data_IF_471610181051
#
_entry.id   IF_471610181051
#
_cell.length_a   1.000
_cell.length_b   1.000
_cell.length_c   1.000
_cell.angle_alpha   90.00
_cell.angle_beta   90.00
_cell.angle_gamma   90.00
#
_symmetry.space_group_name_H-M   'P 1'
#
loop_
_entity.id
_entity.type
_entity.pdbx_description
1 polymer ?
#
# COMPACT_ATOMS: atom_id res chain seq x y z
N UNK A 1 -19.50 59.52 8.96
CA UNK A 1 -21.14 59.18 9.05
C UNK A 1 -21.35 58.70 8.02
N UNK A 2 -21.23 59.28 7.13
CA UNK A 2 -21.90 58.67 6.07
C UNK A 2 -21.25 57.57 4.90
N UNK A 3 -20.15 57.33 4.99
CA UNK A 3 -19.64 56.40 4.45
C UNK A 3 -19.19 55.33 5.55
N UNK A 4 -19.65 55.20 6.76
CA UNK A 4 -20.05 53.91 7.10
C UNK A 4 -21.64 53.52 7.40
N UNK A 5 -22.03 54.30 7.05
CA UNK A 5 -23.50 53.71 6.72
C UNK A 5 -23.88 52.94 4.81
N UNK A 6 -22.95 53.59 4.25
CA UNK A 6 -22.96 52.99 2.78
C UNK A 6 -22.07 51.69 3.34
N UNK A 7 -21.51 50.89 3.66
CA UNK A 7 -20.44 49.86 3.63
C UNK A 7 -21.52 48.80 5.11
N UNK A 8 -22.32 49.74 5.53
CA UNK A 8 -23.15 48.78 6.46
C UNK A 8 -24.12 48.12 5.50
N UNK A 9 -25.09 49.22 4.71
CA UNK A 9 -25.90 48.58 3.64
C UNK A 9 -26.05 47.67 2.47
N UNK A 10 -24.04 47.91 2.32
CA UNK A 10 -23.63 46.92 1.41
C UNK A 10 -23.17 45.67 2.15
N UNK A 11 -23.04 45.67 3.49
CA UNK A 11 -22.62 44.12 3.82
C UNK A 11 -23.89 43.50 4.25
N UNK A 12 -25.12 44.08 4.55
CA UNK A 12 -26.35 43.82 4.57
C UNK A 12 -27.16 43.31 3.35
N UNK A 13 -26.90 43.68 2.11
CA UNK A 13 -27.41 43.12 0.90
C UNK A 13 -26.54 41.98 0.21
N UNK A 14 -25.10 41.82 0.63
CA UNK A 14 -24.67 40.82 0.60
C UNK A 14 -25.09 39.50 1.66
N UNK A 15 -24.99 39.83 3.15
CA UNK A 15 -25.44 38.65 3.92
C UNK A 15 -27.01 37.95 3.39
N UNK A 16 -27.87 38.95 3.21
CA UNK A 16 -29.23 38.51 2.45
C UNK A 16 -28.99 37.54 0.75
N UNK A 17 -28.14 38.13 0.19
CA UNK A 17 -28.06 37.68 -1.16
C UNK A 17 -27.46 35.88 -0.76
N UNK A 18 -26.44 35.96 0.25
CA UNK A 18 -26.03 34.64 0.46
C UNK A 18 -27.02 33.65 1.35
N UNK A 19 -27.15 34.39 2.23
CA UNK A 19 -28.62 33.73 2.79
C UNK A 19 -29.64 32.82 2.18
N UNK A 20 -29.94 34.13 0.80
CA UNK A 20 -30.88 33.58 -0.09
C UNK A 20 -30.58 32.15 -0.69
N UNK A 21 -29.06 32.40 -1.54
CA UNK A 21 -28.86 31.87 -2.24
C UNK A 21 -28.18 30.33 -1.53
N UNK A 22 -27.95 30.30 -0.36
CA UNK A 22 -27.91 29.21 0.66
C UNK A 22 -29.38 28.24 1.25
N UNK A 23 -30.20 29.37 1.09
CA UNK A 23 -31.98 28.46 1.22
C UNK A 23 -32.38 28.00 -0.29
N UNK A 24 -31.67 28.35 -1.47
CA UNK A 24 -31.75 28.08 -2.64
C UNK A 24 -31.58 26.62 -3.07
N UNK A 25 -30.52 26.55 -2.10
CA UNK A 25 -29.35 25.12 -2.36
C UNK A 25 -29.86 23.61 -1.67
N UNK A 26 -30.60 24.24 -0.16
CA UNK A 26 -31.10 23.19 0.61
C UNK A 26 -32.73 22.61 -0.24
N UNK A 27 -33.42 23.80 -1.37
CA UNK A 27 -34.30 22.71 -2.26
C UNK A 27 -33.98 23.00 -2.97
N UNK A 28 -32.94 22.30 -3.54
CA UNK A 28 -32.52 21.98 -4.73
C UNK A 28 -31.77 20.26 -4.05
N UNK A 29 -31.63 20.12 -2.78
CA UNK A 29 -31.87 18.43 -2.86
C UNK A 29 -32.68 17.75 -3.43
N UNK A 30 -32.82 16.39 -4.07
CA UNK A 30 -33.91 15.70 -4.82
C UNK A 30 -35.16 15.14 -3.85
N UNK A 31 -36.31 15.97 -3.62
CA UNK A 31 -36.88 15.19 -2.68
C UNK A 31 -37.59 13.92 -3.56
N UNK A 32 -37.30 13.54 -4.55
CA UNK A 32 -37.12 12.60 -5.36
C UNK A 32 -36.46 11.40 -5.07
N UNK A 33 -35.24 11.34 -3.95
CA UNK A 33 -34.47 10.09 -3.79
C UNK A 33 -35.08 9.60 -2.35
N UNK A 34 -36.07 10.13 -1.51
CA UNK A 34 -36.32 9.95 -0.22
C UNK A 34 -37.91 9.05 -0.33
N UNK A 35 -38.69 9.04 -1.68
CA UNK A 35 -39.61 8.41 -1.58
C UNK A 35 -39.82 7.07 -1.82
N UNK A 36 -38.67 6.70 -2.54
CA UNK A 36 -38.46 5.56 -2.70
C UNK A 36 -37.73 4.11 -2.24
N UNK A 37 -37.00 4.49 -1.12
CA UNK A 37 -36.49 3.72 -0.18
C UNK A 37 -37.03 3.43 1.27
N UNK A 38 -38.61 3.16 0.96
CA UNK A 38 -39.32 2.45 1.78
C UNK A 38 -38.65 1.03 1.74
N UNK A 39 -37.51 0.93 2.46
CA UNK A 39 -37.12 -0.94 2.26
C UNK A 39 -37.97 -1.58 2.54
N UNK A 40 -39.37 -2.13 1.97
CA UNK A 40 -39.55 -3.43 1.74
C UNK A 40 -38.51 -4.45 1.25
N UNK A 41 -38.33 -4.73 3.31
CA UNK A 41 -37.69 -6.34 3.06
C UNK A 41 -36.66 -6.96 2.20
N UNK A 42 -35.42 -5.63 1.60
CA UNK A 42 -34.24 -6.33 1.62
C UNK A 42 -34.30 -7.44 2.44
N UNK A 43 -33.67 -8.68 2.37
CA UNK A 43 -33.62 -9.58 3.33
C UNK A 43 -31.89 -9.18 3.55
N UNK A 44 -31.50 -8.61 4.71
CA UNK A 44 -29.96 -8.77 4.76
C UNK A 44 -29.11 -9.89 4.39
N UNK A 45 -28.91 -9.91 3.24
CA UNK A 45 -27.99 -10.72 3.40
C UNK A 45 -27.01 -11.19 4.38
N UNK A 46 -26.91 -12.78 5.05
CA UNK A 46 -26.07 -12.91 6.01
C UNK A 46 -25.10 -11.79 5.59
N UNK A 47 -24.60 -11.41 6.33
CA UNK A 47 -23.23 -11.11 6.81
C UNK A 47 -22.46 -11.66 6.47
N UNK A 48 -21.60 -11.49 5.47
CA UNK A 48 -20.22 -12.07 5.52
C UNK A 48 -19.18 -12.54 6.79
N UNK A 49 -18.75 -13.43 6.83
CA UNK A 49 -17.43 -13.37 7.96
C UNK A 49 -16.34 -13.91 7.17
N UNK A 50 -15.25 -13.35 7.99
CA UNK A 50 -13.98 -13.67 7.01
C UNK A 50 -13.29 -13.72 8.65
N UNK A 51 -12.82 -15.07 8.68
CA UNK A 51 -12.00 -15.36 10.56
C UNK A 51 -10.50 -16.10 9.89
N UNK A 52 -9.87 -15.43 10.93
CA UNK A 52 -8.29 -15.05 10.35
C UNK A 52 -7.77 -15.74 11.63
N UNK A 53 -7.17 -16.92 11.75
CA UNK A 53 -6.67 -17.59 13.00
C UNK A 53 -5.09 -18.00 12.93
N UNK A 54 -4.29 -16.80 13.38
CA UNK A 54 -2.77 -16.41 13.27
C UNK A 54 -2.42 -17.96 14.57
N UNK A 55 -1.40 -18.39 13.95
CA UNK A 55 -0.52 -19.86 14.74
C UNK A 55 -0.19 -18.61 16.21
N UNK A 56 0.27 -17.18 16.06
CA UNK A 56 0.56 -16.46 16.86
C UNK A 56 0.48 -15.19 16.22
N UNK A 57 0.45 -13.86 16.61
CA UNK A 57 0.38 -12.49 16.13
C UNK A 57 1.95 -11.70 16.44
N UNK A 58 2.50 -12.28 17.27
CA UNK A 58 3.93 -11.78 17.89
C UNK A 58 4.75 -10.65 16.53
N UNK A 59 4.56 -11.15 15.50
CA UNK A 59 5.36 -10.93 14.60
C UNK A 59 4.23 -9.32 13.42
N UNK A 60 5.28 -8.44 13.44
CA UNK A 60 4.94 -7.15 12.77
C UNK A 60 4.60 -7.52 11.17
N UNK A 61 4.82 -8.51 10.20
CA UNK A 61 4.31 -8.78 9.08
C UNK A 61 2.93 -9.55 9.37
N UNK A 62 2.50 -10.16 9.92
CA UNK A 62 1.41 -10.49 10.77
C UNK A 62 0.83 -9.46 10.38
N UNK A 63 0.51 -9.02 11.60
CA UNK A 63 -0.18 -7.40 11.91
C UNK A 63 -0.11 -7.22 10.78
N UNK A 64 0.57 -6.48 9.88
CA UNK A 64 0.63 -6.08 8.70
C UNK A 64 -0.80 -6.68 7.30
N UNK A 65 -0.13 -8.04 7.38
CA UNK A 65 -1.20 -8.66 6.85
C UNK A 65 -2.71 -8.78 7.04
N UNK A 66 -2.80 -8.86 8.28
CA UNK A 66 -3.79 -8.46 9.49
C UNK A 66 -4.92 -7.20 8.49
N UNK A 67 -3.82 -6.28 9.23
CA UNK A 67 -4.16 -4.83 8.59
C UNK A 67 -4.83 -4.34 6.97
N UNK A 68 -3.89 -5.10 6.53
CA UNK A 68 -4.29 -4.74 4.79
C UNK A 68 -5.70 -5.07 4.86
N UNK A 69 -5.79 -6.58 4.89
CA UNK A 69 -7.60 -7.31 4.91
C UNK A 69 -8.31 -6.64 5.86
N UNK A 70 -8.44 -5.87 6.54
CA UNK A 70 -9.38 -5.48 7.71
C UNK A 70 -9.45 -4.23 7.06
N UNK A 71 -8.64 -3.56 6.36
CA UNK A 71 -8.45 -1.90 5.81
C UNK A 71 -9.64 -2.17 4.31
N UNK A 72 -9.21 -2.87 3.64
CA UNK A 72 -10.27 -3.48 2.75
C UNK A 72 -10.99 -3.94 2.60
N UNK A 73 -11.72 -4.92 3.26
CA UNK A 73 -12.50 -5.83 3.49
C UNK A 73 -13.65 -5.73 4.45
N UNK A 74 -12.79 -4.74 5.79
CA UNK A 74 -13.67 -4.42 7.09
C UNK A 74 -14.89 -3.00 6.92
N UNK A 75 -14.64 -2.76 6.23
CA UNK A 75 -15.67 -1.53 5.58
C UNK A 75 -17.30 -2.39 5.38
N UNK A 76 -17.01 -3.27 4.47
CA UNK A 76 -17.95 -4.25 4.21
C UNK A 76 -18.32 -5.35 4.56
N UNK A 77 -17.63 -6.22 5.06
CA UNK A 77 -17.74 -7.46 5.56
C UNK A 77 -16.80 -7.69 7.10
N UNK A 78 -17.76 -8.38 8.15
CA UNK A 78 -17.22 -9.09 9.28
C UNK A 78 -15.98 -9.69 8.99
N UNK A 79 -14.73 -8.94 9.33
CA UNK A 79 -13.43 -9.19 9.22
C UNK A 79 -12.50 -9.26 10.58
N UNK A 80 -12.41 -10.53 11.23
CA UNK A 80 -11.83 -11.32 12.67
C UNK A 80 -10.83 -11.65 12.25
N UNK A 81 -9.43 -11.45 13.39
CA UNK A 81 -8.12 -12.13 13.69
C UNK A 81 -8.64 -12.82 15.47
N UNK A 82 -7.93 -14.13 15.51
CA UNK A 82 -8.01 -14.55 16.73
C UNK A 82 -6.29 -14.70 17.19
N UNK A 83 -5.30 -14.72 17.83
CA UNK A 83 -3.94 -14.95 18.42
C UNK A 83 -4.42 -16.53 19.32
N UNK A 84 -4.02 -17.48 18.25
CA UNK A 84 -3.73 -19.11 18.89
C UNK A 84 -2.84 -19.22 19.83
N UNK A 85 -1.52 -18.15 20.21
CA UNK A 85 -0.71 -17.72 21.06
C UNK A 85 -0.10 -19.45 20.98
N UNK A 86 0.48 -19.84 19.81
CA UNK A 86 1.53 -21.07 19.26
C UNK A 86 0.89 -22.38 20.00
N UNK A 87 -0.67 -22.57 20.28
CA UNK A 87 -1.39 -23.68 20.75
C UNK A 87 -2.05 -24.22 19.69
N UNK A 88 -2.10 -25.52 19.20
CA UNK A 88 -2.73 -26.02 18.56
C UNK A 88 -4.47 -26.22 19.11
N UNK A 89 -4.05 -26.48 20.10
CA UNK A 89 -5.51 -26.52 21.27
C UNK A 89 -6.59 -25.59 21.39
N UNK A 90 -5.75 -24.35 21.38
CA UNK A 90 -6.57 -23.33 21.13
C UNK A 90 -6.91 -22.57 19.73
N UNK A 91 -6.14 -23.14 18.75
CA UNK A 91 -6.64 -23.17 17.39
C UNK A 91 -7.60 -23.72 17.30
N UNK A 92 -7.60 -25.16 17.20
CA UNK A 92 -9.15 -25.80 17.32
C UNK A 92 -10.19 -25.42 18.08
N UNK A 93 -9.92 -24.31 19.38
CA UNK A 93 -11.25 -24.40 19.74
C UNK A 93 -11.81 -22.84 19.17
N UNK A 94 -10.58 -22.30 19.11
CA UNK A 94 -11.21 -21.20 18.04
C UNK A 94 -11.85 -21.44 16.51
N UNK A 95 -11.33 -22.59 15.83
CA UNK A 95 -12.04 -23.39 14.48
C UNK A 95 -13.16 -23.79 14.90
N UNK A 96 -13.47 -24.25 15.20
CA UNK A 96 -15.06 -24.88 15.99
C UNK A 96 -15.83 -23.84 16.23
N UNK A 97 -15.82 -22.83 17.21
CA UNK A 97 -16.28 -21.41 17.53
C UNK A 97 -16.56 -20.77 16.09
N UNK A 98 -15.93 -20.64 15.14
CA UNK A 98 -16.12 -19.30 14.17
C UNK A 98 -16.95 -20.24 13.49
N UNK A 99 -16.74 -21.53 13.37
CA UNK A 99 -17.33 -22.33 12.05
C UNK A 99 -18.99 -22.41 12.54
N UNK A 100 -18.89 -23.01 13.96
CA UNK A 100 -20.65 -23.12 14.57
C UNK A 100 -21.44 -21.02 14.47
N UNK A 101 -20.47 -20.06 14.17
CA UNK A 101 -20.58 -18.82 13.84
C UNK A 101 -21.21 -18.59 13.14
N UNK A 102 -21.21 -19.56 11.62
CA UNK A 102 -21.11 -19.14 10.35
C UNK A 102 -20.35 -18.49 9.75
N UNK A 103 -18.88 -18.86 10.13
CA UNK A 103 -17.91 -18.09 8.75
C UNK A 103 -17.58 -18.48 7.55
N UNK A 104 -18.09 -17.59 7.09
CA UNK A 104 -17.60 -17.85 5.28
C UNK A 104 -16.48 -18.16 4.73
N UNK A 105 -15.07 -17.63 5.42
CA UNK A 105 -13.91 -17.99 4.74
C UNK A 105 -13.25 -18.12 5.84
N UNK A 106 -12.59 -19.40 5.86
CA UNK A 106 -11.66 -19.38 7.08
C UNK A 106 -9.96 -19.31 6.69
N UNK A 107 -9.42 -18.47 6.64
CA UNK A 107 -7.86 -17.88 6.63
C UNK A 107 -7.05 -18.83 8.07
N UNK A 108 -6.13 -19.30 7.82
CA UNK A 108 -5.89 -20.53 8.92
C UNK A 108 -3.99 -20.36 8.68
N UNK A 109 -3.54 -19.86 9.52
CA UNK A 109 -1.88 -20.17 9.42
C UNK A 109 -1.79 -21.12 10.65
N UNK A 110 -1.43 -22.51 10.36
CA UNK A 110 -1.41 -23.01 11.22
C UNK A 110 -0.35 -23.51 12.44
N UNK A 111 -0.81 -23.80 14.09
CA UNK A 111 0.14 -24.00 14.60
C UNK A 111 1.48 -25.00 14.36
N UNK A 112 0.97 -26.27 13.71
CA UNK A 112 1.75 -27.14 13.56
C UNK A 112 0.89 -28.06 12.08
N UNK A 113 1.53 -29.17 11.96
CA UNK A 113 1.31 -29.78 10.94
C UNK A 113 -0.17 -31.25 11.03
N UNK A 114 0.28 -31.60 12.50
CA UNK A 114 -0.46 -32.59 12.43
C UNK A 114 -2.16 -32.15 13.04
N UNK A 115 -1.94 -30.94 13.62
CA UNK A 115 -3.63 -30.24 14.09
C UNK A 115 -4.07 -29.69 12.67
N UNK A 116 -3.48 -29.67 11.34
CA UNK A 116 -3.86 -28.96 9.92
C UNK A 116 -5.10 -30.11 9.74
N UNK A 117 -4.88 -31.19 9.43
CA UNK A 117 -5.59 -31.97 8.54
C UNK A 117 -7.11 -32.54 9.62
N UNK A 118 -6.92 -32.13 11.26
CA UNK A 118 -8.35 -31.92 11.47
C UNK A 118 -8.95 -30.71 11.52
N UNK A 119 -8.17 -29.67 11.58
CA UNK A 119 -8.47 -28.67 10.76
C UNK A 119 -9.49 -28.38 9.56
N UNK A 120 -8.73 -28.94 8.61
CA UNK A 120 -9.02 -29.24 7.31
C UNK A 120 -10.68 -29.71 7.14
N UNK A 121 -10.35 -31.21 7.77
CA UNK A 121 -11.59 -31.85 7.92
C UNK A 121 -12.64 -31.22 8.62
N UNK A 122 -12.41 -30.48 9.47
CA UNK A 122 -13.66 -30.24 10.27
C UNK A 122 -13.69 -28.77 9.23
N UNK A 123 -13.66 -27.97 8.58
CA UNK A 123 -14.13 -26.87 7.74
C UNK A 123 -14.34 -27.63 6.59
N UNK A 124 -14.67 -28.73 6.03
CA UNK A 124 -15.06 -29.26 5.06
C UNK A 124 -16.48 -29.38 5.45
N UNK A 125 -16.79 -30.20 6.84
CA UNK A 125 -17.81 -30.43 7.53
C UNK A 125 -18.72 -29.09 7.25
N UNK A 126 -18.44 -28.31 7.53
CA UNK A 126 -19.23 -26.59 7.38
C UNK A 126 -19.11 -26.20 6.32
N UNK A 127 -18.31 -26.90 4.78
CA UNK A 127 -18.71 -26.50 3.25
C UNK A 127 -17.73 -25.41 3.75
N UNK A 128 -16.81 -24.66 4.35
CA UNK A 128 -16.17 -23.45 4.64
C UNK A 128 -15.19 -23.36 3.54
N UNK A 129 -14.29 -22.81 3.44
CA UNK A 129 -13.32 -22.99 2.20
C UNK A 129 -12.42 -22.28 3.07
N UNK A 130 -11.11 -22.47 2.90
CA UNK A 130 -10.02 -22.16 3.41
C UNK A 130 -9.03 -22.30 2.85
N UNK A 131 -8.31 -20.46 3.38
CA UNK A 131 -7.21 -19.77 3.24
C UNK A 131 -6.17 -20.64 3.36
N UNK A 132 -5.14 -21.08 3.43
CA UNK A 132 -3.58 -21.53 4.68
C UNK A 132 -2.96 -20.11 4.38
N UNK A 133 -2.15 -19.76 5.17
CA UNK A 133 -1.69 -18.46 5.45
C UNK A 133 -0.12 -19.35 5.88
N UNK A 134 0.75 -18.96 4.74
CA UNK A 134 2.41 -18.94 5.10
C UNK A 134 2.88 -20.50 5.11
N UNK A 135 1.59 -21.10 4.39
CA UNK A 135 1.66 -22.47 4.15
C UNK A 135 1.44 -23.26 2.60
N UNK A 136 1.86 -23.85 2.18
CA UNK A 136 1.72 -24.75 1.17
C UNK A 136 0.56 -25.64 1.42
N UNK A 137 -0.76 -26.24 0.94
CA UNK A 137 -1.31 -27.30 1.18
C UNK A 137 -0.88 -28.43 0.18
N UNK A 138 -0.51 -29.73 0.88
CA UNK A 138 0.11 -31.04 0.56
C UNK A 138 -0.88 -31.50 -1.33
N UNK A 139 -0.22 -31.74 -1.56
CA UNK A 139 -1.45 -32.61 -2.86
C UNK A 139 -2.38 -33.77 -2.28
N UNK A 140 -2.04 -34.26 -1.06
CA UNK A 140 -3.34 -34.96 -0.40
C UNK A 140 -3.97 -33.96 -0.03
N UNK A 141 -3.98 -33.27 0.63
CA UNK A 141 -5.14 -32.15 1.14
C UNK A 141 -5.80 -31.56 0.01
N UNK A 142 -5.30 -30.94 -1.23
CA UNK A 142 -6.09 -30.43 -2.56
C UNK A 142 -6.79 -31.63 -3.31
N UNK A 143 -6.33 -32.66 -2.68
CA UNK A 143 -7.02 -34.12 -3.66
C UNK A 143 -8.45 -33.81 -2.53
N UNK A 144 -8.22 -34.06 -1.57
CA UNK A 144 -9.42 -34.18 -0.34
C UNK A 144 -10.46 -33.41 -0.43
N UNK A 145 -9.83 -32.16 -0.03
CA UNK A 145 -10.80 -30.82 -0.12
C UNK A 145 -10.10 -29.70 -1.15
N UNK A 146 -11.70 -29.60 -1.65
CA UNK A 146 -12.08 -28.81 -3.04
C UNK A 146 -11.86 -27.43 -2.97
N UNK A 147 -12.07 -26.73 -1.66
CA UNK A 147 -12.42 -25.66 -1.40
C UNK A 147 -10.83 -25.13 -0.68
N UNK A 148 -10.06 -25.54 -0.76
CA UNK A 148 -9.06 -25.72 -0.06
C UNK A 148 -7.89 -23.96 -0.99
N UNK A 149 -7.20 -23.27 -0.54
CA UNK A 149 -6.45 -22.68 -1.31
C UNK A 149 -4.47 -22.28 0.04
N UNK A 150 -3.61 -21.71 -0.81
CA UNK A 150 -2.34 -21.15 -0.04
C UNK A 150 -1.97 -20.17 -0.45
N UNK A 151 -1.81 -18.98 0.49
CA UNK A 151 -1.28 -17.97 0.39
C UNK A 151 0.27 -17.94 0.90
N UNK A 152 1.34 -18.19 0.31
CA UNK A 152 2.55 -17.38 0.44
C UNK A 152 3.74 -16.32 0.04
N UNK A 153 4.19 -16.18 0.88
CA UNK A 153 5.17 -15.67 0.07
C UNK A 153 6.25 -15.96 -0.93
N UNK A 154 6.34 -15.52 -1.88
CA UNK A 154 7.36 -16.16 -3.05
C UNK A 154 8.86 -16.03 -2.56
N UNK A 155 9.65 -17.29 -2.80
CA UNK A 155 10.84 -17.28 -2.29
C UNK A 155 11.55 -15.84 -2.81
N UNK A 156 12.23 -15.29 -2.19
CA UNK A 156 13.16 -13.81 -2.67
C UNK A 156 14.22 -13.74 -2.06
N UNK A 157 15.33 -13.85 -2.86
CA UNK A 157 16.78 -13.57 -2.18
C UNK A 157 17.14 -11.99 -1.94
N UNK A 158 17.88 -11.80 -1.13
CA UNK A 158 18.74 -10.08 -0.70
C UNK A 158 19.00 -9.75 -1.89
N UNK A 159 19.98 -10.60 -2.82
CA UNK A 159 20.16 -10.30 -4.25
C UNK A 159 19.55 -9.70 -4.89
N UNK A 160 18.08 -10.34 -4.95
CA UNK A 160 17.15 -10.02 -6.41
C UNK A 160 16.23 -8.88 -5.47
N UNK A 161 16.37 -8.64 -4.35
CA UNK A 161 15.69 -7.36 -4.38
C UNK A 161 16.66 -6.13 -4.07
N UNK A 162 17.95 -6.17 -4.43
CA UNK A 162 19.38 -5.15 -4.61
C UNK A 162 18.97 -4.83 -5.59
N UNK A 163 18.75 -6.29 -7.03
CA UNK A 163 18.47 -6.29 -8.40
C UNK A 163 17.52 -5.00 -8.78
N UNK A 164 16.45 -5.80 -8.42
CA UNK A 164 15.32 -4.71 -8.59
C UNK A 164 15.37 -2.71 -8.22
N UNK A 165 15.48 -3.37 -7.15
CA UNK A 165 15.72 -1.70 -6.38
C UNK A 165 16.87 -1.32 -7.23
N UNK A 166 18.15 -1.70 -7.86
CA UNK A 166 19.25 -1.14 -9.53
C UNK A 166 18.26 -0.94 -10.04
N UNK A 167 17.87 -1.71 -10.66
CA UNK A 167 17.21 -1.01 -11.49
C UNK A 167 15.90 -0.36 -11.76
N UNK A 168 15.16 0.09 -10.73
CA UNK A 168 14.35 0.78 -10.53
C UNK A 168 15.26 2.60 -10.28
N UNK A 169 16.36 2.84 -9.44
CA UNK A 169 17.35 3.09 -9.43
C UNK A 169 17.68 4.26 -10.78
N UNK A 170 18.11 3.35 -11.35
CA UNK A 170 18.77 3.33 -12.64
C UNK A 170 18.10 3.82 -13.69
N UNK A 171 16.94 3.36 -13.99
CA UNK A 171 15.65 3.81 -15.15
C UNK A 171 15.48 5.17 -14.44
N UNK A 172 15.01 5.39 -12.97
CA UNK A 172 14.65 6.65 -12.56
C UNK A 172 16.00 7.89 -12.91
N UNK A 173 17.23 7.40 -12.76
CA UNK A 173 17.87 8.39 -12.81
C UNK A 173 18.34 8.92 -14.25
N UNK A 174 17.93 7.70 -15.15
CA UNK A 174 18.24 7.84 -16.98
C UNK A 174 17.09 8.47 -17.61
N UNK A 175 15.95 9.20 -16.61
CA UNK A 175 14.99 9.42 -17.06
C UNK A 175 14.81 10.99 -16.62
N UNK A 176 15.96 11.55 -15.66
CA UNK A 176 15.79 12.43 -14.45
C UNK A 176 17.15 13.35 -14.31
N UNK A 177 17.52 12.63 -14.82
CA UNK A 177 19.36 13.10 -14.54
C UNK A 177 19.66 15.12 -14.82
N UNK A 178 18.98 15.06 -15.96
CA UNK A 178 18.99 16.81 -16.03
C UNK A 178 18.14 17.32 -15.06
N UNK A 179 17.41 17.27 -14.51
CA UNK A 179 16.79 17.63 -13.39
C UNK A 179 17.30 17.16 -12.09
N UNK A 180 17.43 15.95 -11.25
CA UNK A 180 18.51 15.49 -10.62
C UNK A 180 19.60 15.70 -10.25
N UNK A 181 20.64 15.83 -10.84
CA UNK A 181 21.99 16.71 -11.19
C UNK A 181 22.18 17.91 -11.39
N UNK A 182 20.96 18.42 -10.24
CA UNK A 182 20.96 19.90 -10.11
C UNK A 182 22.02 20.45 -9.18
N UNK A 183 22.50 19.54 -8.03
CA UNK A 183 22.97 20.61 -7.42
C UNK A 183 24.85 20.37 -7.30
N UNK A 184 25.31 19.34 -7.45
CA UNK A 184 26.33 19.29 -7.60
C UNK A 184 26.92 19.27 -8.98
N UNK A 185 26.25 18.91 -9.82
CA UNK A 185 26.75 18.93 -11.56
C UNK A 185 28.01 18.03 -12.00
N UNK A 186 27.88 16.70 -10.99
CA UNK A 186 28.91 15.77 -10.95
C UNK A 186 28.76 14.84 -11.96
N UNK A 187 27.56 14.51 -12.35
CA UNK A 187 27.11 13.39 -13.21
C UNK A 187 27.12 12.13 -12.31
N UNK A 188 26.78 12.08 -11.24
CA UNK A 188 26.60 11.21 -10.12
C UNK A 188 25.59 11.35 -9.45
N UNK A 189 24.96 10.40 -9.09
CA UNK A 189 23.22 10.16 -7.99
C UNK A 189 24.23 10.53 -6.87
N UNK A 190 24.05 11.02 -6.08
CA UNK A 190 24.24 11.38 -4.64
C UNK A 190 23.12 10.73 -4.18
N UNK A 191 23.28 9.55 -3.27
CA UNK A 191 22.62 8.86 -2.25
C UNK A 191 22.75 9.29 -0.74
N UNK A 192 21.92 9.07 -0.39
CA UNK A 192 21.98 9.11 1.78
C UNK A 192 21.07 8.05 2.29
N UNK A 193 21.39 6.67 3.05
CA UNK A 193 21.35 6.02 3.66
C UNK A 193 20.46 6.52 5.03
N UNK A 194 19.48 6.01 5.52
CA UNK A 194 18.67 5.66 6.88
C UNK A 194 18.48 4.52 7.04
N UNK A 195 18.94 3.88 7.64
CA UNK A 195 18.75 2.35 7.78
C UNK A 195 19.38 1.82 9.22
N UNK A 196 18.50 0.74 9.36
CA UNK A 196 19.02 0.31 10.84
C UNK A 196 20.34 -0.60 11.42
N UNK A 197 20.64 -1.16 10.11
CA UNK A 197 22.25 -1.76 10.42
C UNK A 197 23.17 -0.78 9.85
N UNK A 198 23.36 0.34 8.79
CA UNK A 198 24.07 1.21 8.51
C UNK A 198 23.85 0.36 6.86
N UNK A 199 24.08 0.96 5.86
CA UNK A 199 24.01 0.40 4.29
C UNK A 199 25.76 -0.24 3.99
N UNK A 200 26.27 0.84 4.55
CA UNK A 200 28.11 0.44 4.38
C UNK A 200 28.22 -0.65 4.92
N UNK A 201 28.32 -0.85 6.26
CA UNK A 201 29.05 -1.45 7.12
C UNK A 201 27.77 -2.87 6.92
N UNK A 202 26.83 -3.33 6.18
CA UNK A 202 26.01 -4.36 6.07
C UNK A 202 26.62 -5.09 4.76
N UNK A 203 27.38 -4.47 3.98
CA UNK A 203 28.39 -4.78 2.86
C UNK A 203 26.97 -4.62 1.75
N UNK A 204 26.13 -3.81 1.70
CA UNK A 204 24.79 -3.96 0.62
C UNK A 204 24.93 -2.79 0.24
N UNK A 205 25.55 -1.62 0.26
CA UNK A 205 25.98 -0.78 -0.23
C UNK A 205 27.27 -0.97 -1.29
N UNK A 206 27.94 -1.64 -1.16
CA UNK A 206 28.87 -2.25 -2.25
C UNK A 206 28.26 -3.04 -3.20
N UNK A 207 27.38 -3.96 -2.85
CA UNK A 207 26.83 -4.70 -4.02
C UNK A 207 25.70 -3.60 -4.44
N UNK A 208 25.57 -2.77 -3.97
CA UNK A 208 23.68 -1.77 -4.58
C UNK A 208 25.00 -1.22 -5.54
N UNK A 209 25.92 -0.41 -5.48
CA UNK A 209 26.89 0.30 -6.32
C UNK A 209 27.43 -0.37 -7.59
N UNK A 210 27.99 -1.64 -7.15
CA UNK A 210 27.94 -2.45 -8.57
C UNK A 210 27.00 -2.68 -9.76
N UNK A 211 26.06 -2.72 -8.96
CA UNK A 211 24.87 -3.29 -9.94
C UNK A 211 24.45 -1.63 -10.50
N UNK A 212 24.54 -0.62 -9.58
CA UNK A 212 23.92 0.49 -10.76
C UNK A 212 25.27 0.63 -11.66
N UNK A 213 26.58 0.73 -11.28
CA UNK A 213 27.66 0.80 -12.06
C UNK A 213 27.35 0.29 -13.43
N UNK A 214 27.24 -1.29 -13.11
CA UNK A 214 26.86 -1.91 -14.48
C UNK A 214 25.25 -1.59 -15.28
N UNK A 215 24.42 -0.58 -14.80
CA UNK A 215 23.78 -0.29 -15.68
C UNK A 215 23.50 1.27 -15.94
N UNK A 216 25.23 1.60 -15.83
CA UNK A 216 25.33 2.88 -16.58
C UNK A 216 25.48 4.00 -15.69
N UNK A 217 24.78 3.68 -14.05
CA UNK A 217 24.70 5.10 -12.77
C UNK A 217 25.43 5.38 -12.01
N UNK A 218 26.43 5.98 -11.99
CA UNK A 218 27.56 6.08 -11.03
C UNK A 218 27.11 6.52 -9.55
N UNK A 219 27.35 6.07 -8.95
CA UNK A 219 26.61 6.54 -7.21
C UNK A 219 27.54 6.85 -6.24
N UNK A 220 27.25 7.69 -5.26
CA UNK A 220 28.04 8.19 -4.47
C UNK A 220 27.50 8.57 -3.13
N UNK A 221 27.51 7.75 -2.31
CA UNK A 221 26.82 7.18 -0.82
C UNK A 221 27.77 8.83 0.01
N UNK A 222 26.72 9.65 0.13
CA UNK A 222 27.26 11.19 0.93
C UNK A 222 27.09 10.69 2.40
N UNK A 223 25.90 10.08 2.55
CA UNK A 223 25.57 9.91 4.22
C UNK A 223 24.66 8.38 4.30
N UNK A 224 25.88 7.45 5.27
CA UNK A 224 25.09 6.61 5.94
C UNK A 224 24.37 7.01 7.84
N UNK A 225 23.22 6.70 7.96
CA UNK A 225 22.88 7.00 9.09
C UNK A 225 22.30 5.89 9.71
N UNK A 226 22.98 5.19 10.98
CA UNK A 226 22.25 3.98 11.37
C UNK A 226 21.38 4.12 12.67
N UNK A 227 19.99 3.65 12.72
CA UNK A 227 18.80 3.93 13.71
C UNK A 227 18.90 2.96 14.94
N UNK A 228 19.77 2.11 15.02
CA UNK A 228 20.15 1.73 15.77
C UNK A 228 21.28 2.14 17.17
N UNK A 229 21.56 3.05 16.73
CA UNK A 229 22.74 3.75 17.80
C UNK A 229 21.96 4.30 18.81
N UNK A 230 22.17 4.18 20.07
CA UNK A 230 21.82 4.64 21.05
C UNK A 230 21.86 6.14 20.98
N UNK A 231 22.56 7.00 20.46
CA UNK A 231 22.25 8.41 20.19
C UNK A 231 21.30 9.04 18.54
N UNK A 232 20.87 7.83 18.48
CA UNK A 232 19.74 8.41 16.72
C UNK A 232 19.76 9.17 17.07
N UNK A 233 19.26 10.77 16.15
CA UNK A 233 18.04 11.31 16.33
C UNK A 233 18.09 11.78 14.65
N UNK A 234 16.72 11.65 14.45
CA UNK A 234 15.87 11.61 13.31
C UNK A 234 16.37 13.39 12.57
N UNK A 235 15.97 14.29 13.39
CA UNK A 235 15.98 15.44 12.69
C UNK A 235 17.11 15.53 12.86
N UNK A 236 18.07 15.88 13.84
CA UNK A 236 19.18 16.12 12.94
C UNK A 236 20.65 15.27 12.23
N UNK A 237 19.62 14.26 11.62
CA UNK A 237 20.25 13.18 10.79
C UNK A 237 19.90 13.86 9.64
N UNK A 238 18.61 14.14 9.44
CA UNK A 238 18.23 14.86 8.33
C UNK A 238 18.11 16.22 7.74
N UNK A 239 19.01 16.92 9.08
CA UNK A 239 19.58 18.20 8.75
C UNK A 239 20.70 17.62 8.32
N UNK A 240 22.07 17.08 8.38
CA UNK A 240 22.95 16.65 7.89
C UNK A 240 22.93 15.86 6.41
N UNK A 241 21.80 14.97 6.79
CA UNK A 241 21.34 14.45 4.90
C UNK A 241 21.14 15.98 3.96
N UNK A 242 20.31 17.14 4.43
CA UNK A 242 20.15 18.13 3.60
C UNK A 242 21.54 18.68 3.18
N UNK A 243 21.90 19.16 4.37
CA UNK A 243 23.76 19.42 3.67
C UNK A 243 24.80 18.40 2.95
N UNK A 244 24.64 17.37 3.06
CA UNK A 244 25.05 16.45 2.15
C UNK A 244 25.12 16.69 0.90
N UNK A 245 24.00 17.23 0.52
CA UNK A 245 23.84 17.67 -0.98
C UNK A 245 22.90 16.08 -1.84
N UNK A 246 22.40 14.86 -0.69
CA UNK A 246 21.52 13.91 -1.33
C UNK A 246 20.96 13.99 -2.28
N UNK A 247 20.40 13.34 -3.38
CA UNK A 247 19.52 13.67 -4.23
C UNK A 247 18.29 12.69 -4.11
N UNK A 248 18.83 11.83 -3.94
CA UNK A 248 18.05 10.36 -3.15
C UNK A 248 18.37 9.39 -2.00
N UNK A 249 17.39 9.26 -1.19
CA UNK A 249 17.02 9.16 0.20
C UNK A 249 16.59 7.97 0.35
N UNK A 250 17.66 6.55 0.93
CA UNK A 250 17.08 5.13 1.06
C UNK A 250 16.88 5.23 2.25
N UNK A 251 15.60 4.64 2.68
CA UNK A 251 15.01 4.57 3.96
C UNK A 251 14.86 3.00 3.93
N UNK A 252 15.29 1.99 5.74
CA UNK A 252 14.98 1.01 5.78
C UNK A 252 13.30 0.90 6.44
N UNK A 253 12.99 2.28 6.93
CA UNK A 253 11.65 2.02 7.22
C UNK A 253 10.56 3.14 6.88
N UNK A 254 9.88 3.07 6.64
CA UNK A 254 8.81 3.74 6.33
C UNK A 254 8.34 4.96 7.07
N UNK A 255 7.89 4.77 8.75
CA UNK A 255 7.62 5.98 9.10
C UNK A 255 9.50 6.83 9.14
N UNK A 256 10.07 6.28 9.19
CA UNK A 256 11.52 7.74 9.28
C UNK A 256 11.27 8.12 7.59
N UNK A 257 10.67 7.45 6.58
CA UNK A 257 10.21 8.35 5.65
C UNK A 257 8.97 9.42 5.55
N UNK A 258 8.35 9.13 6.33
CA UNK A 258 7.43 9.68 6.24
C UNK A 258 7.52 11.11 7.14
N UNK A 259 8.14 10.69 8.46
CA UNK A 259 8.79 11.80 9.15
C UNK A 259 9.59 12.51 8.53
N UNK A 260 10.77 11.89 7.44
CA UNK A 260 11.60 12.91 6.37
C UNK A 260 10.74 13.37 5.83
N UNK A 261 9.41 13.59 5.10
CA UNK A 261 8.77 14.05 4.45
C UNK A 261 8.05 15.00 5.00
N UNK A 262 7.56 14.89 6.10
CA UNK A 262 7.22 16.11 6.66
C UNK A 262 7.89 17.36 7.61
N UNK A 263 8.92 16.79 7.59
CA UNK A 263 10.03 17.70 8.03
C UNK A 263 10.98 18.42 6.85
N UNK A 264 10.97 17.88 5.77
CA UNK A 264 11.55 18.77 4.41
C UNK A 264 10.70 19.42 3.78
N UNK A 265 9.32 19.24 4.00
CA UNK A 265 8.25 19.98 3.47
C UNK A 265 7.62 21.42 4.55
N UNK A 266 8.52 21.61 5.42
CA UNK A 266 8.33 22.86 6.34
C UNK A 266 9.04 23.91 5.46
N UNK A 267 8.38 25.02 5.06
CA UNK A 267 7.95 26.10 4.12
C UNK A 267 9.07 27.34 5.52
N UNK A 268 8.98 26.44 6.42
CA UNK A 268 9.92 27.87 7.49
C UNK A 268 11.51 27.60 7.60
N UNK A 269 11.66 26.42 7.35
CA UNK A 269 13.17 26.29 7.38
C UNK A 269 13.29 25.54 5.98
N UNK A 270 12.73 25.20 5.06
CA UNK A 270 13.26 24.77 3.64
C UNK A 270 11.98 25.54 2.89
N UNK A 271 12.38 26.64 2.48
CA UNK A 271 11.63 27.41 1.88
C UNK A 271 11.94 27.27 -0.09
N UNK A 272 12.63 26.49 -0.01
CA UNK A 272 12.66 26.01 -1.75
C UNK A 272 12.30 24.44 -1.86
N UNK A 273 11.72 23.90 -0.41
CA UNK A 273 12.14 22.32 -0.76
C UNK A 273 12.25 21.99 -0.94
N UNK A 274 13.11 20.68 0.06
CA UNK A 274 14.36 19.72 -0.61
C UNK A 274 13.62 18.35 -1.21
N UNK A 275 14.12 18.31 -2.86
CA UNK A 275 13.68 17.44 -3.80
C UNK A 275 14.51 16.26 -3.59
N UNK A 276 15.29 15.78 -2.61
CA UNK A 276 15.63 14.44 -2.76
C UNK A 276 14.30 13.09 -2.97
N UNK A 277 14.84 12.84 -3.51
CA UNK A 277 13.47 11.39 -3.85
C UNK A 277 13.72 10.78 -2.75
N UNK A 278 12.61 10.02 -2.29
CA UNK A 278 12.74 8.92 -1.42
C UNK A 278 12.09 7.64 -1.54
N UNK A 279 13.09 6.71 -1.44
CA UNK A 279 12.82 5.29 -1.43
C UNK A 279 12.89 4.38 -0.15
N UNK A 280 11.71 4.14 -0.32
CA UNK A 280 11.52 2.70 1.41
C UNK A 280 11.92 1.42 0.67
N UNK A 281 12.79 0.39 1.50
CA UNK A 281 12.79 -0.24 1.05
C UNK A 281 12.15 -2.07 1.88
N UNK A 282 10.82 -1.32 2.26
CA UNK A 282 9.58 -1.93 2.94
C UNK A 282 8.00 -1.36 2.48
N UNK A 283 7.38 -2.29 1.65
CA UNK A 283 5.93 -1.93 1.46
C UNK A 283 4.96 -2.53 2.22
N UNK A 284 4.93 -1.54 3.29
CA UNK A 284 3.96 -1.92 4.27
C UNK A 284 3.03 -1.03 4.27
N UNK A 285 1.58 -0.56 5.06
CA UNK A 285 0.47 0.57 4.75
C UNK A 285 1.30 2.02 4.90
N UNK A 286 2.51 2.12 5.80
CA UNK A 286 2.76 3.78 5.63
C UNK A 286 3.79 4.05 4.42
N UNK A 287 4.22 2.85 3.64
CA UNK A 287 4.72 3.34 2.59
C UNK A 287 3.64 3.07 1.41
N UNK A 288 3.02 2.93 1.48
CA UNK A 288 2.00 2.42 0.12
C UNK A 288 0.86 3.67 0.31
N UNK A 289 0.80 4.42 1.59
CA UNK A 289 -0.39 5.31 1.43
C UNK A 289 0.63 6.90 0.60
N UNK A 290 2.22 6.59 1.55
CA UNK A 290 3.26 7.55 0.56
C UNK A 290 3.52 7.77 -0.71
N UNK A 291 3.70 6.13 -1.12
CA UNK A 291 3.56 6.18 -3.01
C UNK A 291 2.47 6.45 -3.69
N UNK A 292 1.11 6.36 -2.87
CA UNK A 292 -0.22 7.18 -3.48
C UNK A 292 -0.74 8.69 -3.48
N UNK A 293 0.42 9.18 -2.32
CA UNK A 293 0.80 10.41 -2.80
C UNK A 293 1.55 11.08 -3.31
N UNK A 294 2.28 10.27 -3.68
CA UNK A 294 3.49 10.80 -4.74
C UNK A 294 4.11 11.28 -3.77
N UNK A 295 4.96 10.81 -2.83
CA UNK A 295 5.70 11.10 -1.72
C UNK A 295 7.15 10.30 -1.46
N UNK A 296 6.99 9.19 -2.33
CA UNK A 296 7.94 8.00 -2.23
C UNK A 296 7.97 8.03 -4.10
N UNK A 297 9.00 7.65 -4.31
CA UNK A 297 9.19 7.79 -5.56
C UNK A 297 9.40 5.61 -6.11
N UNK A 298 9.65 5.56 -5.01
CA UNK A 298 9.87 3.74 -4.62
C UNK A 298 9.55 2.95 -3.37
N UNK A 299 8.73 1.99 -3.12
CA UNK A 299 8.95 1.10 -2.08
C UNK A 299 8.82 0.06 -2.98
N UNK A 300 9.91 -0.95 -1.95
CA UNK A 300 9.69 -2.47 -2.28
C UNK A 300 9.61 -2.97 -0.79
N UNK A 301 9.11 -4.13 -1.89
CA UNK A 301 8.58 -5.55 -0.10
C UNK A 301 7.78 -6.71 -0.71
N UNK A 302 8.19 -7.91 -0.41
CA UNK A 302 7.30 -8.67 0.17
C UNK A 302 6.26 -8.78 1.29
N UNK A 303 6.27 -7.42 1.70
CA UNK A 303 5.91 -7.70 3.05
C UNK A 303 4.33 -8.11 3.66
N UNK A 304 3.86 -7.97 4.94
CA UNK A 304 2.70 -8.77 5.11
C UNK A 304 1.68 -8.10 4.23
N UNK A 305 1.89 -6.59 4.40
CA UNK A 305 0.53 -6.09 3.83
C UNK A 305 0.39 -5.86 2.56
N UNK A 306 1.50 -6.36 1.91
CA UNK A 306 1.00 -6.38 0.28
C UNK A 306 0.58 -7.88 -0.34
N UNK A 307 0.91 -9.05 0.80
CA UNK A 307 0.38 -10.25 0.75
C UNK A 307 -0.77 -10.32 1.41
N UNK A 308 -1.38 -9.31 1.91
CA UNK A 308 -2.72 -8.93 2.76
C UNK A 308 -3.49 -8.67 1.81
N UNK A 309 -2.83 -7.62 0.60
CA UNK A 309 -3.85 -7.16 -0.16
C UNK A 309 -3.51 -8.07 -1.21
N UNK A 310 -3.14 -8.97 -1.92
CA UNK A 310 -3.15 -10.08 -2.74
C UNK A 310 -4.36 -11.38 -2.16
N UNK A 311 -4.42 -11.49 -1.13
CA UNK A 311 -5.26 -12.16 0.19
C UNK A 311 -7.02 -11.78 0.17
N UNK A 312 -6.91 -10.38 -0.29
CA UNK A 312 -8.43 -9.44 -0.13
C UNK A 312 -8.46 -9.97 -1.49
N UNK A 313 -7.99 -10.04 -3.00
CA UNK A 313 -8.56 -10.38 -4.35
C UNK A 313 -8.53 -11.78 -4.14
N UNK A 314 -8.26 -12.46 -3.40
CA UNK A 314 -9.01 -14.31 -3.10
C UNK A 314 -10.00 -14.34 -2.11
N UNK A 315 -10.24 -13.52 -1.53
CA UNK A 315 -11.18 -13.29 -0.05
C UNK A 315 -12.36 -12.67 -0.96
N UNK A 316 -12.56 -11.63 -2.02
CA UNK A 316 -13.53 -11.01 -2.65
C UNK A 316 -14.44 -12.31 -3.58
N UNK A 317 -13.20 -12.87 -3.94
CA UNK A 317 -13.58 -13.93 -5.17
C UNK A 317 -14.48 -15.33 -4.26
N UNK A 318 -13.63 -15.70 -2.67
CA UNK A 318 -14.78 -16.73 -2.50
C UNK A 318 -16.13 -16.50 -1.53
N UNK A 319 -16.24 -14.86 -1.33
CA UNK A 319 -16.97 -14.71 -0.81
C UNK A 319 -18.32 -14.08 -1.68
N UNK A 320 -17.67 -14.20 -3.13
CA UNK A 320 -18.80 -14.14 -4.04
C UNK A 320 -19.42 -15.88 -5.11
N UNK A 321 -18.78 -16.82 -4.23
CA UNK A 321 -18.74 -18.34 -4.34
C UNK A 321 -17.54 -18.14 -5.91
N UNK A 322 -16.72 -17.55 -6.20
CA UNK A 322 -15.99 -17.27 -7.63
C UNK A 322 -14.88 -18.42 -7.54
N UNK A 323 -13.69 -18.84 -8.29
CA UNK A 323 -12.83 -19.46 -8.20
C UNK A 323 -11.51 -18.44 -8.41
N UNK A 324 -10.57 -18.15 -7.30
CA UNK A 324 -9.83 -17.24 -6.65
C UNK A 324 -8.75 -17.25 -7.70
N UNK A 325 -8.33 -15.76 -8.36
CA UNK A 325 -7.33 -15.22 -8.87
C UNK A 325 -6.69 -14.14 -8.46
N UNK A 326 -5.71 -14.22 -8.82
CA UNK A 326 -4.87 -12.77 -8.09
C UNK A 326 -4.27 -11.90 -9.47
N UNK A 327 -3.98 -10.93 -9.33
CA UNK A 327 -3.61 -10.04 -10.20
C UNK A 327 -2.05 -10.76 -10.51
N UNK A 328 -1.48 -10.56 -11.94
CA UNK A 328 0.19 -10.95 -12.21
C UNK A 328 1.36 -10.17 -11.16
N UNK A 329 0.79 -9.14 -11.06
CA UNK A 329 1.76 -8.38 -10.59
C UNK A 329 1.74 -8.60 -9.20
N UNK A 330 0.84 -9.33 -8.58
CA UNK A 330 0.68 -9.11 -6.78
C UNK A 330 0.97 -10.91 -6.37
N UNK A 331 0.34 -11.52 -7.59
CA UNK A 331 1.44 -13.34 -7.31
C UNK A 331 0.97 -13.76 -8.32
N UNK A 332 2.00 -14.93 -8.20
CA UNK A 332 1.83 -16.40 -9.17
C UNK A 332 0.81 -17.29 -9.13
N UNK A 333 0.76 -18.00 -9.91
CA UNK A 333 -0.31 -19.08 -9.29
C UNK A 333 0.28 -20.23 -9.89
N UNK A 334 -0.03 -21.61 -8.67
CA UNK A 334 0.67 -22.92 -8.77
C UNK A 334 -0.16 -23.58 -8.27
N UNK A 335 -0.30 -25.39 -8.11
CA UNK A 335 -1.19 -26.04 -8.21
C UNK A 335 -2.26 -26.04 -8.83
N UNK A 336 -2.17 -25.95 -9.95
CA UNK A 336 -3.51 -25.96 -10.85
C UNK A 336 -4.43 -24.24 -10.51
N UNK A 337 -3.89 -23.69 -9.53
CA UNK A 337 -4.50 -22.27 -9.32
C UNK A 337 -5.15 -22.19 -7.93
N UNK A 338 -4.57 -23.11 -7.37
CA UNK A 338 -4.84 -23.43 -5.45
C UNK A 338 -3.88 -22.99 -4.97
N UNK A 339 -2.58 -22.03 -5.13
CA UNK A 339 -1.49 -22.01 -4.59
C UNK A 339 -0.85 -20.58 -5.16
N UNK A 340 -1.51 -19.43 -4.38
CA UNK A 340 -0.83 -17.71 -4.07
C UNK A 340 0.70 -17.54 -4.11
N UNK A 341 1.20 -17.40 -4.98
CA UNK A 341 2.88 -16.92 -4.50
C UNK A 341 3.01 -15.48 -4.48
N UNK A 342 2.97 -14.56 -3.44
CA UNK A 342 2.96 -13.49 -3.34
C UNK A 342 4.31 -12.86 -3.71
N UNK A 343 4.45 -12.61 -4.78
CA UNK A 343 5.47 -11.78 -5.59
C UNK A 343 6.03 -10.52 -4.89
N UNK A 344 7.26 -10.31 -4.87
CA UNK A 344 7.71 -8.78 -4.05
C UNK A 344 7.36 -8.17 -5.02
N UNK A 345 6.39 -7.11 -4.37
CA UNK A 345 5.99 -5.34 -5.08
C UNK A 345 6.76 -4.53 -5.17
N UNK A 346 7.24 -4.27 -6.13
CA UNK A 346 7.74 -2.66 -6.54
C UNK A 346 6.33 -1.50 -6.82
N UNK A 347 6.28 -0.92 -5.69
CA UNK A 347 5.49 0.41 -5.84
C UNK A 347 5.93 1.21 -6.41
N UNK A 348 6.05 1.34 -7.76
CA UNK A 348 6.59 3.04 -8.13
C UNK A 348 5.78 3.56 -8.96
N UNK A 349 6.22 4.95 -8.22
CA UNK A 349 5.28 6.62 -9.21
C UNK A 349 6.11 6.56 -10.31
N UNK A 350 5.36 5.93 -11.17
CA UNK A 350 5.68 6.51 -12.70
C UNK A 350 5.05 8.15 -12.84
N UNK A 351 6.17 9.05 -13.08
CA UNK A 351 5.60 10.31 -13.42
C UNK A 351 5.92 9.74 -14.83
N UNK A 352 4.09 9.75 -15.17
CA UNK A 352 3.86 10.06 -16.61
C UNK A 352 4.47 11.48 -16.73
N UNK A 353 4.91 11.60 -17.72
CA UNK A 353 5.18 13.09 -18.06
C UNK A 353 3.94 12.81 -19.04
N UNK A 354 3.29 14.02 -18.37
CA UNK A 354 1.60 13.94 -19.22
C UNK A 354 2.57 14.88 -20.30
N UNK A 355 2.50 14.76 -21.46
CA UNK A 355 2.83 15.72 -22.68
C UNK A 355 1.87 16.23 -22.80
N UNK A 356 1.62 17.79 -22.79
CA UNK A 356 1.09 18.33 -22.94
C UNK A 356 0.33 17.74 -24.56
N UNK A 357 -1.50 17.74 -24.12
CA UNK A 357 -2.19 17.15 -24.80
C UNK A 357 -1.91 18.60 -26.27
N UNK A 358 -1.22 18.54 -26.98
CA UNK A 358 -1.20 19.10 -28.18
C UNK A 358 -2.57 19.51 -28.40
N UNK A 359 -3.65 20.86 -28.07
CA UNK A 359 -4.60 21.71 -28.27
C UNK A 359 -5.08 21.87 -29.64
N UNK A 360 -5.28 20.22 -30.21
CA UNK A 360 -5.95 20.88 -31.92
C UNK A 360 -6.32 21.70 -32.07
N UNK A 361 -5.57 22.68 -32.54
CA UNK A 361 -5.98 24.53 -33.10
C UNK A 361 -6.38 23.89 -34.42
N UNK A 362 -7.47 22.98 -34.45
CA UNK A 362 -8.52 22.57 -35.31
C UNK A 362 -10.50 22.88 -35.32
N UNK A 363 -10.68 22.80 -33.66
CA UNK A 363 -11.74 23.44 -33.66
C UNK A 363 -12.57 24.77 -33.77
N UNK A 364 -11.61 25.90 -34.50
CA UNK A 364 -12.25 27.49 -34.15
C UNK A 364 -12.46 27.57 -35.82
N UNK A 365 -12.92 26.65 -36.84
CA UNK A 365 -13.33 27.11 -38.16
C UNK A 365 -13.87 26.39 -39.05
N UNK A 366 -15.54 26.03 -37.82
CA UNK A 366 -16.68 25.53 -38.56
C UNK A 366 -17.77 26.17 -37.73
N UNK A 367 -17.28 27.39 -37.53
CA UNK A 367 -18.74 28.36 -36.72
C UNK A 367 -19.25 29.51 -37.24
N UNK A 368 -18.36 29.48 -39.00
CA UNK A 368 -19.01 30.43 -39.64
C UNK A 368 -19.15 30.75 -41.44
N UNK A 369 -19.90 29.50 -41.63
CA UNK A 369 -20.85 29.45 -42.61
C UNK A 369 -22.37 28.94 -42.36
N UNK A 370 -23.27 30.12 -42.71
CA UNK A 370 -24.78 29.62 -42.50
C UNK A 370 -25.68 30.81 -41.79
N UNK A 371 -25.27 32.00 -42.56
CA UNK A 371 -26.78 32.70 -42.54
C UNK A 371 -26.79 33.74 -43.96
N UNK A 372 -27.37 33.61 -45.16
CA UNK A 372 -28.06 34.15 -45.66
C UNK A 372 -29.25 33.63 -46.74
#
# INVERSE_FOLDING_TARGET
MKHIIIYLAIALVMFGLLGWYFAQQEDLQPKALQAELSVSNVAKLPQQKVEMLFSDMSNEEKNSFRIAIQNELGAAEDVAAHDCMGSAEVQMTYAKKVLEQGCTVLMLEPVDDTATDELLALAQEYDVPVVLMNRRATAEQLATFHKLYSILKADDSEEAELERLADTIADYWEKNRDDLDNWLHDDKLSIAAVTEYGYEESGKWAKLQSLLEERGCTVKLTKDVVTEYLNYNLEYSLDAIYYSGAELLLFSDSADAEKANVYYNDPTEYSNGYRAWRVVMEADETAYNLYKDGKVLFAEGSGGYMMGRAAVQILRLLLEDQIPRVSGSLASQADGGKTFLCNPVVLRNVIETVEPEEQDANTSRTAAVGLS
#
